data_IF_305223738885
#
_entry.id   IF_305223738885
#
_cell.length_a   1.000
_cell.length_b   1.000
_cell.length_c   1.000
_cell.angle_alpha   90.00
_cell.angle_beta   90.00
_cell.angle_gamma   90.00
#
_symmetry.space_group_name_H-M   'P 1'
#
loop_
_entity.id
_entity.type
_entity.pdbx_description
1 polymer ?
#
# COMPACT_ATOMS: atom_id res chain seq x y z
N UNK A 1 3.00 -7.34 15.17
CA UNK A 1 2.12 -6.98 13.57
C UNK A 1 3.22 -6.82 12.92
N UNK A 2 4.07 -5.95 13.03
CA UNK A 2 5.50 -5.57 12.45
C UNK A 2 6.21 -6.61 11.74
N UNK A 3 6.55 -7.66 12.69
CA UNK A 3 6.78 -8.99 12.25
C UNK A 3 6.42 -9.86 11.13
N UNK A 4 5.24 -9.24 11.05
CA UNK A 4 4.24 -9.63 10.09
C UNK A 4 4.32 -9.11 8.43
N UNK A 5 4.37 -8.07 8.76
CA UNK A 5 4.35 -6.82 7.77
C UNK A 5 6.35 -6.70 7.37
N UNK A 6 6.81 -7.31 7.67
CA UNK A 6 8.06 -7.17 7.81
C UNK A 6 8.75 -8.66 6.91
N UNK A 7 7.71 -9.55 6.84
CA UNK A 7 7.72 -10.98 6.20
C UNK A 7 7.48 -10.58 4.82
N UNK A 8 7.94 -12.13 3.77
CA UNK A 8 7.47 -11.98 2.42
C UNK A 8 6.17 -11.99 2.12
N UNK A 9 5.43 -11.98 2.76
CA UNK A 9 3.52 -11.28 2.17
C UNK A 9 2.95 -10.65 2.37
N UNK A 10 1.94 -10.00 2.01
CA UNK A 10 1.62 -8.91 1.73
C UNK A 10 0.14 -9.00 3.11
N UNK A 11 0.22 -7.83 3.64
CA UNK A 11 -1.49 -8.37 5.03
C UNK A 11 -2.65 -7.84 4.30
N UNK A 12 -3.52 -8.72 4.84
CA UNK A 12 -5.04 -8.15 5.04
C UNK A 12 -6.10 -7.47 5.94
N UNK A 13 -6.05 -6.50 6.44
CA UNK A 13 -6.99 -6.23 7.47
C UNK A 13 -8.13 -6.10 7.38
N UNK A 14 -8.92 -7.09 7.60
CA UNK A 14 -10.19 -6.79 7.60
C UNK A 14 -11.57 -6.62 9.39
N UNK A 15 -12.39 -6.61 8.68
CA UNK A 15 -13.62 -6.42 9.82
C UNK A 15 -14.00 -5.32 9.95
N UNK A 16 -15.16 -4.96 10.79
CA UNK A 16 -16.62 -4.15 10.41
C UNK A 16 -16.12 -2.66 10.78
N UNK A 17 -16.78 -1.92 10.24
CA UNK A 17 -16.32 -0.74 10.39
C UNK A 17 -16.33 0.28 11.97
N UNK A 18 -15.83 1.14 12.11
CA UNK A 18 -15.32 1.78 13.75
C UNK A 18 -14.64 0.38 14.81
N UNK A 19 -14.06 -0.37 14.20
CA UNK A 19 -12.97 -1.40 14.68
C UNK A 19 -11.41 -1.33 14.95
N UNK A 20 -11.29 0.25 14.42
CA UNK A 20 -10.00 0.73 14.79
C UNK A 20 -9.07 0.65 13.80
N UNK A 21 -9.74 0.00 12.05
CA UNK A 21 -8.38 -0.35 11.45
C UNK A 21 -7.44 0.92 11.12
N UNK A 22 -8.21 1.83 10.23
CA UNK A 22 -7.50 2.89 9.96
C UNK A 22 -6.87 3.45 10.83
N UNK A 23 -6.57 3.89 12.59
CA UNK A 23 -6.30 4.05 13.65
C UNK A 23 -4.59 2.73 13.56
N UNK A 24 -4.95 1.54 13.29
CA UNK A 24 -4.00 0.73 13.63
C UNK A 24 -3.03 0.94 12.42
N UNK A 25 -3.40 0.99 10.70
CA UNK A 25 -2.79 1.10 9.60
C UNK A 25 -1.80 2.56 10.06
N UNK A 26 -2.25 3.44 10.64
CA UNK A 26 -1.05 4.68 11.32
C UNK A 26 -0.59 4.55 12.08
N UNK A 27 -0.79 3.93 12.90
CA UNK A 27 0.04 3.35 14.01
C UNK A 27 0.95 2.60 13.76
N UNK A 28 1.13 1.45 12.52
CA UNK A 28 2.11 0.67 12.17
C UNK A 28 2.60 1.79 10.70
N UNK A 29 2.50 2.32 10.10
CA UNK A 29 2.77 3.75 9.45
C UNK A 29 3.99 4.60 10.26
N UNK A 30 3.49 4.84 11.63
CA UNK A 30 4.37 5.87 12.45
C UNK A 30 5.35 4.61 12.97
N UNK A 31 4.80 3.65 13.39
CA UNK A 31 5.99 2.62 13.85
C UNK A 31 7.42 2.81 13.19
N UNK A 32 7.18 1.84 11.40
CA UNK A 32 7.83 2.34 10.58
C UNK A 32 8.77 3.22 10.56
N UNK A 33 8.32 4.14 10.74
CA UNK A 33 8.62 5.71 10.41
C UNK A 33 9.75 5.98 11.19
N UNK A 34 9.58 6.25 12.70
CA UNK A 34 10.10 6.34 13.70
C UNK A 34 11.06 5.91 13.63
N UNK A 35 11.64 4.64 13.95
CA UNK A 35 13.26 3.71 13.76
C UNK A 35 13.41 2.76 12.52
N UNK A 36 13.08 2.68 11.52
CA UNK A 36 13.23 1.64 10.35
C UNK A 36 13.41 2.33 9.17
N UNK A 37 12.23 2.54 8.49
CA UNK A 37 12.41 2.75 7.30
C UNK A 37 12.11 4.10 6.99
N UNK A 38 12.72 4.63 5.73
CA UNK A 38 13.09 5.62 4.96
C UNK A 38 11.20 6.28 4.91
N UNK A 39 10.77 7.27 5.24
CA UNK A 39 9.90 7.52 4.87
C UNK A 39 9.33 8.19 3.31
N UNK A 40 10.42 8.20 2.48
CA UNK A 40 9.99 7.60 1.40
C UNK A 40 9.42 6.28 0.58
N UNK A 41 9.97 5.25 1.84
CA UNK A 41 9.46 3.86 1.58
C UNK A 41 8.41 3.49 1.84
N UNK A 42 7.88 4.34 2.43
CA UNK A 42 6.07 4.68 3.11
C UNK A 42 5.19 5.05 2.17
N UNK A 43 4.58 4.56 1.28
CA UNK A 43 3.09 4.89 1.16
C UNK A 43 2.23 4.88 1.83
N UNK A 44 1.36 6.02 2.67
CA UNK A 44 -0.09 5.50 2.60
C UNK A 44 -0.88 5.92 2.14
N UNK A 45 -2.37 5.83 1.50
CA UNK A 45 -3.34 6.37 0.73
C UNK A 45 -4.92 5.60 0.90
N UNK A 46 -5.77 6.45 1.17
CA UNK A 46 -7.15 6.21 1.65
C UNK A 46 -8.03 6.60 0.41
N UNK A 47 -8.54 5.32 0.29
CA UNK A 47 -9.27 5.32 -1.29
C UNK A 47 -11.30 5.91 -0.16
N UNK A 48 -11.72 6.67 -1.17
CA UNK A 48 -13.20 7.62 -0.49
C UNK A 48 -13.64 7.10 -1.94
N UNK A 49 -15.18 7.18 -1.97
CA UNK A 49 -15.77 6.81 -3.33
C UNK A 49 -15.67 7.87 -4.31
N UNK A 50 -15.56 9.24 -3.63
CA UNK A 50 -15.57 10.01 -4.87
C UNK A 50 -14.23 10.04 -5.95
N UNK A 51 -13.01 9.80 -5.29
CA UNK A 51 -11.84 9.33 -5.96
C UNK A 51 -11.87 8.54 -7.08
N UNK A 52 -13.06 7.23 -6.80
CA UNK A 52 -13.26 5.76 -7.24
C UNK A 52 -14.21 6.46 -8.15
N UNK A 53 -15.42 6.97 -7.70
CA UNK A 53 -16.45 7.60 -9.09
C UNK A 53 -15.80 8.11 -10.29
N UNK A 54 -14.25 9.03 -10.13
CA UNK A 54 -13.93 9.85 -11.02
C UNK A 54 -13.17 9.35 -11.56
N UNK A 55 -12.68 7.83 -11.61
CA UNK A 55 -11.49 7.38 -11.92
C UNK A 55 -11.36 5.73 -11.49
N UNK A 56 -11.74 5.04 -12.18
CA UNK A 56 -11.64 3.60 -12.10
C UNK A 56 -10.44 2.94 -12.08
N UNK A 57 -9.71 3.86 -12.99
CA UNK A 57 -7.85 3.40 -12.50
C UNK A 57 -7.42 3.77 -11.56
N UNK A 58 -7.48 4.37 -10.60
CA UNK A 58 -7.20 5.17 -9.79
C UNK A 58 -5.90 4.55 -8.77
N UNK A 59 -5.92 3.20 -8.76
CA UNK A 59 -4.88 2.62 -7.95
C UNK A 59 -3.85 2.54 -8.75
N UNK A 60 -4.02 2.18 -9.94
CA UNK A 60 -2.66 1.88 -10.90
C UNK A 60 -2.06 3.33 -10.92
N UNK A 61 -2.65 4.49 -11.34
CA UNK A 61 -2.12 5.48 -11.18
C UNK A 61 -1.42 6.42 -10.03
N UNK A 62 -2.04 5.61 -9.14
CA UNK A 62 -1.26 6.13 -7.53
C UNK A 62 0.20 4.92 -7.39
N UNK A 63 -0.17 4.05 -7.44
CA UNK A 63 0.80 2.71 -7.89
C UNK A 63 2.23 3.00 -8.98
N UNK A 64 1.95 4.03 -10.00
CA UNK A 64 2.56 4.13 -11.00
C UNK A 64 3.06 5.51 -10.22
N UNK A 65 2.66 6.41 -10.28
CA UNK A 65 2.81 7.80 -9.94
C UNK A 65 3.69 7.82 -8.21
N UNK A 66 3.54 6.87 -7.84
CA UNK A 66 4.55 6.68 -6.25
C UNK A 66 6.01 5.77 -6.67
N UNK A 67 6.05 4.90 -7.21
CA UNK A 67 7.16 3.78 -8.05
C UNK A 67 7.75 4.78 -9.00
N UNK A 68 7.36 4.87 -10.18
CA UNK A 68 7.84 5.73 -11.14
C UNK A 68 8.46 7.15 -10.84
N UNK A 69 7.68 7.88 -10.63
CA UNK A 69 7.99 9.29 -10.19
C UNK A 69 8.00 9.86 -8.84
N UNK A 70 7.40 9.22 -7.70
CA UNK A 70 7.81 9.58 -6.47
C UNK A 70 9.47 8.69 -5.94
N UNK A 71 9.79 7.60 -6.41
CA UNK A 71 10.66 6.61 -6.08
C UNK A 71 11.59 7.18 -7.11
N UNK A 72 11.59 7.58 -8.23
CA UNK A 72 12.07 7.26 -9.48
C UNK A 72 12.63 6.20 -9.70
N UNK A 73 11.74 5.05 -9.56
CA UNK A 73 12.49 3.62 -9.76
C UNK A 73 11.08 2.88 -10.91
N UNK A 74 11.42 1.71 -11.18
CA UNK A 74 10.82 0.68 -12.13
C UNK A 74 10.01 -0.19 -11.52
N UNK A 75 9.02 -0.61 -12.23
CA UNK A 75 8.04 -1.58 -11.34
C UNK A 75 9.17 -2.92 -11.58
N UNK A 76 9.35 -3.86 -10.79
CA UNK A 76 9.89 -4.79 -11.17
C UNK A 76 11.59 -4.83 -10.65
N UNK A 77 11.55 -3.78 -10.25
CA UNK A 77 13.35 -3.08 -10.18
C UNK A 77 13.16 -2.11 -8.48
N UNK A 78 12.29 -2.06 -7.77
CA UNK A 78 12.63 -1.58 -6.86
C UNK A 78 13.29 -2.37 -5.60
N UNK A 79 14.26 -0.81 -5.71
CA UNK A 79 15.70 -1.32 -4.92
C UNK A 79 15.71 -1.92 -3.33
N UNK A 80 14.79 -1.26 -2.96
CA UNK A 80 14.45 -1.27 -1.40
C UNK A 80 13.05 -1.91 -0.57
N UNK A 81 12.94 -2.34 0.35
CA UNK A 81 11.74 -3.00 0.82
C UNK A 81 10.71 -1.05 0.74
N UNK A 82 9.57 -1.34 0.08
CA UNK A 82 8.73 -0.62 0.30
C UNK A 82 7.61 -1.18 0.77
N UNK A 83 6.87 -0.07 1.80
CA UNK A 83 5.38 -0.59 1.92
C UNK A 83 4.44 0.53 1.38
N UNK A 84 3.44 -0.36 1.08
CA UNK A 84 2.45 0.38 0.88
C UNK A 84 0.79 -0.15 1.36
N UNK A 85 0.38 1.24 2.56
CA UNK A 85 -0.66 1.23 2.89
C UNK A 85 -1.60 1.54 2.37
N UNK A 86 -3.31 0.74 2.21
CA UNK A 86 -3.94 0.88 1.35
C UNK A 86 -5.40 0.51 2.12
N UNK A 87 -5.69 2.15 2.46
CA UNK A 87 -6.97 1.96 3.68
C UNK A 87 -8.29 2.14 2.48
N UNK A 88 -9.21 1.62 3.13
CA UNK A 88 -10.57 1.50 2.47
C UNK A 88 -10.48 0.71 0.53
N UNK A 89 -9.60 -0.34 0.42
CA UNK A 89 -9.16 -0.47 -0.78
C UNK A 89 -10.61 -1.42 -1.15
N UNK A 90 -11.37 -1.83 -0.49
CA UNK A 90 -12.35 -2.54 -1.08
C UNK A 90 -13.15 -1.32 -1.85
N UNK A 91 -13.28 -0.65 -1.94
CA UNK A 91 -13.61 0.58 -2.60
C UNK A 91 -13.58 0.33 -3.93
N UNK A 92 -12.17 0.15 -4.35
CA UNK A 92 -11.69 -0.14 -5.60
C UNK A 92 -12.28 -1.76 -6.37
N UNK A 93 -12.65 -1.44 -7.78
CA UNK A 93 -13.05 -2.51 -8.16
C UNK A 93 -11.90 -3.13 -8.77
N UNK A 94 -11.81 -4.37 -8.71
CA UNK A 94 -10.97 -5.42 -8.86
C UNK A 94 -9.43 -5.06 -8.34
N UNK A 95 -9.12 -4.40 -7.29
CA UNK A 95 -8.40 -3.93 -6.88
C UNK A 95 -7.22 -5.25 -6.68
N UNK A 96 -7.93 -6.35 -5.96
CA UNK A 96 -7.19 -7.99 -6.08
C UNK A 96 -6.19 -8.00 -6.94
N UNK A 97 -6.94 -7.76 -8.53
CA UNK A 97 -5.84 -8.29 -9.52
C UNK A 97 -5.00 -7.52 -9.60
N UNK A 98 -4.83 -6.02 -9.98
CA UNK A 98 -4.17 -5.03 -9.38
C UNK A 98 -3.04 -5.21 -8.70
N UNK A 99 -3.16 -5.31 -7.37
CA UNK A 99 -1.87 -5.50 -6.44
C UNK A 99 -1.74 -6.88 -6.41
N UNK A 100 -2.14 -7.65 -7.19
CA UNK A 100 -1.15 -8.83 -7.21
C UNK A 100 -0.08 -9.05 -8.29
N UNK A 101 -0.38 -8.20 -9.71
CA UNK A 101 -0.22 -7.74 -10.94
C UNK A 101 1.29 -7.03 -10.15
N UNK A 102 1.40 -6.30 -9.29
CA UNK A 102 2.66 -5.54 -8.49
C UNK A 102 3.39 -6.62 -7.74
N UNK A 103 2.83 -7.62 -6.86
CA UNK A 103 3.41 -8.21 -6.40
C UNK A 103 4.24 -9.61 -6.96
N UNK A 104 3.51 -9.75 -8.00
CA UNK A 104 4.03 -10.84 -8.85
C UNK A 104 5.24 -10.19 -9.70
N UNK A 105 5.73 -8.74 -9.82
CA UNK A 105 6.43 -8.76 -10.56
C UNK A 105 7.62 -7.89 -9.64
N UNK A 106 7.63 -7.98 -8.48
CA UNK A 106 8.40 -6.48 -7.72
C UNK A 106 8.48 -7.25 -5.98
N UNK A 107 8.96 -8.40 -5.67
CA UNK A 107 8.93 -8.68 -4.42
C UNK A 107 9.61 -7.58 -3.18
N UNK A 108 10.33 -6.51 -3.17
CA UNK A 108 9.99 -5.37 -2.75
C UNK A 108 9.38 -4.83 -1.96
N UNK A 109 8.28 -4.73 -3.38
CA UNK A 109 6.95 -4.31 -2.78
C UNK A 109 6.07 -4.79 -1.12
N UNK A 110 5.48 -4.53 -0.63
CA UNK A 110 4.94 -4.90 0.77
C UNK A 110 3.43 -4.42 0.59
N UNK A 111 2.25 -4.88 0.56
CA UNK A 111 0.83 -4.25 0.43
C UNK A 111 0.61 -4.67 2.24
N UNK A 112 0.05 -3.47 2.85
CA UNK A 112 -0.95 -3.91 4.13
C UNK A 112 -2.09 -2.85 4.29
#
# INVERSE_FOLDING_TARGET
MLKLIDGPLSLGIGGLRRIGKTTLLKQLVGELSANRVPPKRICYFQFDRDIVLKDDNILERMLDAYVLDFLDESIGRVKEKTYIFLDEIQLVPRWSDIVKRYLDRDPALTFV
#
